data_IF_514416067577
#
_entry.id   IF_514416067577
#
_cell.length_a   1.000
_cell.length_b   1.000
_cell.length_c   1.000
_cell.angle_alpha   90.00
_cell.angle_beta   90.00
_cell.angle_gamma   90.00
#
_symmetry.space_group_name_H-M   'P 1'
#
loop_
_entity.id
_entity.type
_entity.pdbx_description
1 polymer ?
#
# COMPACT_ATOMS: atom_id res chain seq x y z
N UNK A 1 25.64 -10.90 -18.99
CA UNK A 1 24.84 -10.81 -18.15
C UNK A 1 24.71 -8.91 -17.13
N UNK A 2 23.88 -8.29 -17.73
CA UNK A 2 24.18 -6.81 -17.40
C UNK A 2 24.23 -6.86 -16.39
N UNK A 3 24.25 -5.35 -15.66
CA UNK A 3 24.66 -5.27 -14.45
C UNK A 3 23.19 -4.56 -13.89
N UNK A 4 22.40 -4.39 -14.99
CA UNK A 4 20.67 -4.54 -15.02
C UNK A 4 20.17 -6.00 -14.50
N UNK A 5 20.75 -6.58 -14.93
CA UNK A 5 20.22 -8.19 -15.35
C UNK A 5 20.45 -9.18 -13.29
N UNK A 6 21.66 -8.19 -12.51
CA UNK A 6 22.34 -8.78 -11.54
C UNK A 6 21.29 -8.09 -10.17
N UNK A 7 21.19 -6.55 -10.56
CA UNK A 7 20.12 -6.05 -9.76
C UNK A 7 19.12 -6.39 -9.55
N UNK A 8 17.80 -6.70 -10.60
CA UNK A 8 16.79 -7.50 -10.56
C UNK A 8 16.94 -8.76 -9.95
N UNK A 9 17.54 -9.61 -10.10
CA UNK A 9 17.80 -10.64 -9.36
C UNK A 9 18.23 -10.57 -8.26
N UNK A 10 19.08 -9.52 -7.47
CA UNK A 10 19.65 -9.33 -6.02
C UNK A 10 18.41 -8.89 -5.30
N UNK A 11 17.41 -7.39 -5.90
CA UNK A 11 15.94 -7.29 -5.31
C UNK A 11 15.22 -8.05 -5.14
N UNK A 12 14.81 -9.26 -6.15
CA UNK A 12 13.73 -10.18 -6.46
C UNK A 12 14.48 -11.44 -5.39
N UNK A 13 15.67 -11.27 -4.95
CA UNK A 13 16.35 -12.81 -4.28
C UNK A 13 15.93 -11.92 -2.89
N UNK A 14 16.42 -11.15 -3.11
CA UNK A 14 16.38 -10.15 -1.10
C UNK A 14 15.19 -9.55 -1.11
N UNK A 15 13.77 -9.64 -1.50
CA UNK A 15 12.61 -9.70 -1.54
C UNK A 15 11.56 -11.04 -1.29
N UNK A 16 12.11 -12.13 -1.85
CA UNK A 16 12.01 -13.31 -1.86
C UNK A 16 12.40 -14.22 -0.67
N UNK A 17 14.04 -13.48 -0.06
CA UNK A 17 14.00 -14.47 1.00
C UNK A 17 13.57 -14.08 2.61
N UNK A 18 12.89 -12.82 2.96
CA UNK A 18 12.32 -12.76 4.22
C UNK A 18 10.95 -12.74 4.36
N UNK A 19 10.99 -13.17 5.65
CA UNK A 19 8.82 -13.69 6.02
C UNK A 19 7.83 -12.10 5.23
N UNK A 20 7.98 -11.32 4.38
CA UNK A 20 7.11 -10.42 3.97
C UNK A 20 7.16 -8.92 5.30
N UNK A 21 7.60 -9.44 6.30
CA UNK A 21 7.92 -8.22 7.34
C UNK A 21 8.91 -6.90 6.69
N UNK A 22 8.52 -5.37 6.82
CA UNK A 22 8.80 -4.65 6.54
C UNK A 22 9.78 -4.72 4.93
N UNK A 23 8.92 -5.17 3.99
CA UNK A 23 9.36 -5.25 2.89
C UNK A 23 8.41 -4.38 2.12
N UNK A 24 8.68 -3.05 1.90
CA UNK A 24 8.26 -1.89 0.70
C UNK A 24 8.77 -2.19 -0.34
N UNK A 25 8.23 -2.79 -1.30
CA UNK A 25 8.65 -2.57 -3.01
C UNK A 25 7.43 -2.69 -3.55
N UNK A 26 7.25 -2.02 -4.87
CA UNK A 26 6.56 -1.80 -6.06
C UNK A 26 6.47 -1.34 -7.22
N UNK A 27 5.45 -0.87 -8.00
CA UNK A 27 5.89 -0.05 -9.38
C UNK A 27 5.34 0.82 -9.70
N UNK A 28 5.10 2.16 -10.10
CA UNK A 28 4.86 3.23 -10.88
C UNK A 28 4.64 2.66 -12.54
N UNK A 29 3.67 2.78 -12.94
CA UNK A 29 3.44 2.30 -14.47
C UNK A 29 3.40 3.67 -15.07
N UNK A 30 4.13 2.90 -16.71
CA UNK A 30 4.27 4.18 -17.40
C UNK A 30 3.80 3.76 -18.56
N UNK A 31 3.08 5.01 -19.14
CA UNK A 31 2.65 4.86 -20.86
C UNK A 31 3.52 4.69 -21.59
N UNK A 32 5.19 4.76 -21.65
CA UNK A 32 5.47 5.40 -22.30
C UNK A 32 7.22 4.52 -21.76
N UNK A 33 8.43 4.36 -22.47
CA UNK A 33 9.22 3.82 -22.31
C UNK A 33 10.52 5.15 -22.18
N UNK A 34 10.14 5.96 -21.25
CA UNK A 34 10.72 6.75 -20.59
C UNK A 34 10.59 7.36 -19.35
N UNK A 35 11.13 8.45 -18.58
CA UNK A 35 11.14 8.60 -17.30
C UNK A 35 12.42 10.25 -17.15
N UNK A 36 11.59 11.23 -16.64
CA UNK A 36 12.05 12.66 -16.71
C UNK A 36 12.94 12.47 -14.89
N UNK A 37 14.60 11.95 -14.44
CA UNK A 37 15.38 11.80 -13.60
C UNK A 37 15.36 13.05 -13.05
N UNK A 38 15.54 13.67 -13.97
CA UNK A 38 15.67 15.28 -13.32
C UNK A 38 15.03 15.79 -12.46
N UNK A 39 13.63 16.12 -12.69
CA UNK A 39 12.42 15.86 -12.25
C UNK A 39 12.06 15.34 -11.11
N UNK A 40 11.95 13.88 -11.10
CA UNK A 40 12.12 13.25 -9.79
C UNK A 40 13.05 13.86 -8.83
N UNK A 41 14.57 14.33 -9.31
CA UNK A 41 15.04 14.13 -8.26
C UNK A 41 14.45 15.68 -7.75
N UNK A 42 13.93 16.55 -8.27
CA UNK A 42 13.53 18.00 -8.26
C UNK A 42 12.21 17.59 -7.36
N UNK A 43 11.72 16.93 -7.48
CA UNK A 43 9.88 16.48 -6.99
C UNK A 43 10.66 15.76 -5.48
N UNK A 44 11.48 14.82 -5.46
CA UNK A 44 11.40 14.52 -4.35
C UNK A 44 12.46 15.50 -3.10
N UNK A 45 12.90 16.26 -3.45
CA UNK A 45 13.81 17.56 -2.97
C UNK A 45 12.57 18.33 -2.34
N UNK A 46 11.30 19.33 -3.76
CA UNK A 46 10.69 20.50 -3.54
C UNK A 46 9.59 19.61 -2.28
N UNK A 47 9.27 18.14 -2.46
CA UNK A 47 7.94 18.12 -1.97
C UNK A 47 8.49 17.47 -0.71
N UNK A 48 9.36 16.54 -0.78
CA UNK A 48 9.48 15.64 0.15
C UNK A 48 10.94 15.82 1.20
N UNK A 49 11.65 16.87 0.74
CA UNK A 49 12.84 17.79 1.24
C UNK A 49 13.76 16.56 1.66
N UNK A 50 13.62 15.07 0.65
CA UNK A 50 14.81 14.06 0.22
C UNK A 50 15.42 14.58 -0.39
N UNK A 51 17.00 14.67 -0.25
CA UNK A 51 18.42 14.62 -1.07
C UNK A 51 18.79 13.99 -1.31
N UNK A 52 19.12 13.25 -2.75
CA UNK A 52 19.82 12.34 -3.23
C UNK A 52 21.51 12.95 -3.60
N UNK A 53 22.55 12.62 -3.05
CA UNK A 53 23.88 12.90 -3.09
C UNK A 53 24.09 12.46 -4.60
N UNK A 54 25.28 13.76 -5.16
CA UNK A 54 25.66 13.64 -6.28
C UNK A 54 26.22 12.59 -6.81
N UNK A 55 27.39 11.89 -6.03
CA UNK A 55 27.47 10.62 -5.94
C UNK A 55 26.87 9.52 -6.00
N UNK A 56 25.93 9.20 -5.69
CA UNK A 56 24.50 8.63 -6.08
C UNK A 56 23.65 8.46 -7.40
N UNK A 57 24.50 9.99 -8.17
CA UNK A 57 23.56 9.67 -9.21
C UNK A 57 25.02 9.75 -10.73
N UNK A 58 23.91 9.00 -11.86
CA UNK A 58 25.07 8.70 -12.91
C UNK A 58 24.55 9.63 -14.03
N UNK A 59 25.89 9.98 -14.74
CA UNK A 59 25.32 11.00 -15.92
C UNK A 59 23.81 9.80 -16.98
N UNK A 60 23.64 8.64 -17.01
CA UNK A 60 23.00 7.96 -18.08
C UNK A 60 21.73 8.44 -17.38
N UNK A 61 20.55 8.64 -18.43
CA UNK A 61 19.34 9.13 -17.94
C UNK A 61 18.73 7.55 -17.50
N UNK A 62 19.30 6.15 -18.06
CA UNK A 62 18.42 5.04 -17.38
C UNK A 62 18.92 4.11 -16.48
N UNK A 63 20.40 4.55 -15.75
CA UNK A 63 20.49 3.80 -14.84
C UNK A 63 19.65 3.94 -13.51
N UNK A 64 19.89 3.18 -12.71
CA UNK A 64 19.00 3.15 -11.48
C UNK A 64 19.44 4.22 -10.38
N UNK A 65 18.79 4.76 -9.48
CA UNK A 65 19.08 5.59 -8.61
C UNK A 65 19.44 4.63 -7.19
N UNK A 66 20.74 4.74 -6.66
CA UNK A 66 20.95 3.19 -5.65
C UNK A 66 21.43 4.53 -4.52
N UNK A 67 20.59 5.16 -3.22
CA UNK A 67 21.00 5.69 -2.52
C UNK A 67 20.70 5.35 -0.75
N UNK A 68 21.76 5.90 -0.01
CA UNK A 68 20.86 5.57 1.81
C UNK A 68 19.93 6.95 2.34
N UNK A 69 18.66 6.38 2.15
CA UNK A 69 17.87 7.88 3.08
C UNK A 69 17.44 7.26 4.48
N UNK A 70 17.83 7.81 5.65
CA UNK A 70 17.90 7.95 6.72
C UNK A 70 18.49 6.00 7.69
N UNK A 71 19.26 5.34 6.90
CA UNK A 71 19.94 4.61 6.93
C UNK A 71 19.58 3.19 6.28
N UNK A 72 18.10 3.31 5.41
CA UNK A 72 17.83 2.53 4.56
C UNK A 72 18.46 2.31 3.15
N UNK A 73 19.10 1.33 2.62
CA UNK A 73 18.75 1.39 1.24
C UNK A 73 17.68 1.32 0.03
N UNK A 74 17.86 2.59 -0.24
CA UNK A 74 16.62 3.09 -1.56
C UNK A 74 17.09 2.46 -3.16
N UNK A 75 16.25 2.01 -3.60
CA UNK A 75 16.60 1.71 -4.90
C UNK A 75 15.09 2.37 -5.91
N UNK A 76 15.69 2.90 -6.82
CA UNK A 76 14.66 3.25 -7.93
C UNK A 76 14.99 3.29 -9.25
N UNK A 77 14.52 2.46 -10.01
CA UNK A 77 14.63 2.16 -11.66
C UNK A 77 13.74 1.62 -12.27
N UNK A 78 13.85 2.23 -13.31
CA UNK A 78 12.88 1.82 -14.26
C UNK A 78 13.33 0.94 -15.36
N UNK A 79 11.89 0.32 -15.79
CA UNK A 79 12.23 -1.17 -16.60
C UNK A 79 11.63 -0.46 -17.66
N UNK A 80 12.25 -0.84 -18.95
CA UNK A 80 11.46 -0.73 -20.23
C UNK A 80 10.65 -1.60 -20.79
N UNK A 81 9.79 -1.95 -19.75
CA UNK A 81 8.86 -3.18 -20.64
C UNK A 81 7.54 -3.36 -19.32
N UNK A 82 7.01 -4.34 -19.53
CA UNK A 82 5.42 -3.89 -18.71
C UNK A 82 5.70 -5.04 -17.55
N UNK A 83 4.93 -4.64 -16.31
CA UNK A 83 5.15 -5.78 -15.39
C UNK A 83 5.05 -7.04 -15.84
N UNK A 84 5.62 -8.23 -15.41
CA UNK A 84 5.50 -9.69 -16.06
C UNK A 84 4.63 -10.20 -15.11
N UNK A 85 4.17 -10.88 -16.23
CA UNK A 85 3.27 -12.29 -15.98
C UNK A 85 1.77 -11.53 -15.73
N UNK A 86 1.35 -10.43 -16.35
CA UNK A 86 0.00 -9.40 -16.18
C UNK A 86 -0.05 -9.14 -14.60
N UNK A 87 0.80 -9.39 -13.73
CA UNK A 87 0.77 -9.17 -12.59
C UNK A 87 -0.42 -8.31 -11.91
N UNK A 88 0.47 -6.31 -12.50
CA UNK A 88 -0.32 -5.21 -12.50
C UNK A 88 -1.79 -5.51 -13.03
N UNK A 89 -1.83 -5.93 -14.39
CA UNK A 89 -3.63 -6.25 -14.67
C UNK A 89 -4.46 -7.37 -13.55
N UNK A 90 -3.69 -8.13 -12.94
CA UNK A 90 -4.73 -9.15 -12.63
C UNK A 90 -4.72 -8.16 -11.30
N UNK A 91 -4.04 -7.81 -10.78
CA UNK A 91 -4.30 -6.64 -9.28
C UNK A 91 -5.03 -5.62 -9.59
N UNK A 92 -4.77 -5.00 -10.62
CA UNK A 92 -5.91 -3.56 -10.52
C UNK A 92 -7.75 -4.28 -11.00
N UNK A 93 -7.41 -5.48 -11.23
CA UNK A 93 -9.41 -5.75 -10.99
C UNK A 93 -9.74 -5.69 -9.37
N UNK A 94 -8.44 -5.87 -8.47
CA UNK A 94 -9.49 -5.43 -6.86
C UNK A 94 -9.81 -4.04 -6.54
N UNK A 95 -9.23 -2.74 -7.51
CA UNK A 95 -9.19 -1.58 -7.63
C UNK A 95 -10.97 -1.35 -8.14
N UNK A 96 -11.96 -1.57 -6.73
CA UNK A 96 -13.48 -1.20 -7.03
C UNK A 96 -13.83 0.63 -6.99
N UNK A 97 -12.43 1.20 -6.69
CA UNK A 97 -12.94 3.12 -6.82
C UNK A 97 -12.36 3.57 -7.83
N UNK A 98 -11.51 2.71 -8.88
CA UNK A 98 -11.20 3.07 -10.19
C UNK A 98 -11.90 2.28 -10.99
N UNK A 99 -12.82 2.57 -11.83
CA UNK A 99 -13.01 1.45 -12.55
C UNK A 99 -12.42 1.51 -13.90
N UNK A 100 -11.73 1.89 -14.50
CA UNK A 100 -10.99 1.99 -15.62
C UNK A 100 -9.51 1.03 -15.15
N UNK A 101 -9.36 1.21 -13.82
CA UNK A 101 -7.91 0.35 -13.50
C UNK A 101 -7.58 -1.02 -14.68
N UNK A 102 -7.95 -1.47 -14.51
CA UNK A 102 -7.51 -2.94 -15.55
C UNK A 102 -7.17 -2.48 -16.85
N UNK A 103 -7.92 -1.60 -17.73
CA UNK A 103 -7.56 -1.08 -19.02
C UNK A 103 -6.94 -0.27 -19.07
N UNK A 104 -6.39 0.84 -18.38
CA UNK A 104 -5.15 1.38 -17.84
C UNK A 104 -4.43 0.93 -17.83
N UNK A 105 -4.34 -0.06 -16.89
CA UNK A 105 -2.82 -0.88 -16.84
C UNK A 105 -2.58 -1.55 -17.74
N UNK A 106 -3.52 -2.23 -18.77
CA UNK A 106 -2.93 -2.71 -19.73
C UNK A 106 -2.22 -1.74 -20.79
N UNK A 107 -2.60 -1.08 -20.65
CA UNK A 107 -1.59 0.29 -21.31
C UNK A 107 -0.01 0.32 -21.11
N UNK A 108 0.38 0.07 -19.86
CA UNK A 108 1.95 0.41 -19.72
C UNK A 108 2.71 0.16 -20.52
N UNK A 109 3.93 0.27 -20.83
CA UNK A 109 4.99 0.20 -21.32
C UNK A 109 6.31 -0.28 -21.17
N UNK A 110 6.42 0.37 -19.46
CA UNK A 110 7.18 0.58 -18.77
C UNK A 110 7.13 0.72 -17.01
N UNK A 111 7.76 0.25 -16.33
CA UNK A 111 7.70 0.91 -15.17
C UNK A 111 8.54 1.17 -14.62
N UNK A 112 8.59 1.59 -13.07
CA UNK A 112 9.60 2.19 -12.27
C UNK A 112 9.20 1.46 -11.14
N UNK A 113 10.56 0.57 -10.91
CA UNK A 113 10.14 -0.06 -9.32
C UNK A 113 11.01 0.60 -8.65
N UNK A 114 10.10 0.73 -7.39
CA UNK A 114 10.85 1.49 -6.08
C UNK A 114 11.04 0.32 -4.78
N UNK A 115 12.02 0.21 -4.33
CA UNK A 115 12.62 -1.01 -3.34
C UNK A 115 12.97 -0.07 -1.65
N UNK A 116 12.60 -0.25 -0.70
CA UNK A 116 13.58 0.50 0.22
C UNK A 116 13.70 -1.09 1.59
N UNK A 117 15.01 -1.01 1.45
CA UNK A 117 15.82 -2.62 1.78
C UNK A 117 16.39 -2.17 3.27
N UNK A 118 16.70 -2.91 4.02
CA UNK A 118 17.28 -2.64 5.53
C UNK A 118 16.85 -3.24 6.62
N UNK A 119 17.89 -3.80 7.36
CA UNK A 119 17.36 -4.10 8.48
C UNK A 119 17.25 -3.16 9.82
N UNK A 120 16.15 -2.48 9.51
CA UNK A 120 16.28 -1.19 10.29
C UNK A 120 15.10 -1.31 11.35
N UNK A 121 15.40 -1.42 12.98
CA UNK A 121 13.71 -1.65 13.64
C UNK A 121 12.48 -0.89 13.11
N UNK A 122 12.52 -0.15 12.55
CA UNK A 122 11.16 0.73 12.57
C UNK A 122 10.77 0.73 11.04
N UNK A 123 9.59 -0.12 11.05
CA UNK A 123 9.11 -0.74 9.98
C UNK A 123 8.29 0.84 9.46
N UNK A 124 7.67 1.73 9.96
CA UNK A 124 6.79 2.58 9.46
C UNK A 124 7.44 3.78 8.63
N UNK A 125 8.63 3.87 9.84
CA UNK A 125 9.59 4.62 9.02
C UNK A 125 9.92 4.20 7.33
N UNK A 126 10.55 3.20 7.22
CA UNK A 126 10.81 2.48 5.97
C UNK A 126 9.60 2.70 4.75
N UNK A 127 8.63 2.47 5.47
CA UNK A 127 7.19 2.87 4.96
C UNK A 127 6.93 4.07 4.56
N UNK A 128 7.07 4.77 5.29
CA UNK A 128 7.02 6.78 5.11
C UNK A 128 8.12 6.66 3.68
N UNK A 129 9.25 6.76 4.23
CA UNK A 129 10.60 6.72 3.25
C UNK A 129 9.79 5.87 1.78
N UNK A 130 9.24 4.59 1.73
CA UNK A 130 8.78 4.28 0.19
C UNK A 130 7.62 4.87 -0.08
N UNK A 131 7.22 5.88 0.63
CA UNK A 131 5.59 6.14 -0.06
C UNK A 131 5.94 7.21 -0.27
N UNK A 132 6.72 8.26 0.18
CA UNK A 132 7.36 9.29 -0.09
C UNK A 132 7.76 9.18 -1.95
N UNK A 133 9.08 8.27 -1.70
CA UNK A 133 9.28 7.94 -3.21
C UNK A 133 8.67 7.90 -4.65
N UNK A 134 7.51 6.66 -3.90
CA UNK A 134 6.54 6.02 -4.84
C UNK A 134 5.56 7.79 -5.25
N UNK A 135 5.28 8.29 -4.07
CA UNK A 135 4.50 9.50 -4.61
C UNK A 135 5.32 10.85 -5.70
N UNK A 136 6.74 10.35 -5.48
CA UNK A 136 7.46 11.61 -6.30
C UNK A 136 7.59 10.67 -7.60
N UNK A 137 7.85 9.47 -7.88
CA UNK A 137 8.00 9.17 -8.71
C UNK A 137 6.60 9.02 -9.85
N UNK A 138 5.32 8.59 -9.13
CA UNK A 138 4.11 8.88 -9.52
C UNK A 138 3.23 10.45 -10.15
N UNK A 139 4.38 11.28 -10.03
CA UNK A 139 4.16 12.75 -10.57
C UNK A 139 4.96 12.78 -12.04
N UNK A 140 5.52 12.11 -12.45
CA UNK A 140 6.14 11.65 -13.88
C UNK A 140 4.89 11.78 -15.01
N UNK A 141 4.44 12.61 -15.92
CA UNK A 141 4.07 12.95 -16.99
C UNK A 141 2.87 11.62 -17.20
N UNK A 142 4.33 10.33 -17.66
CA UNK A 142 3.76 9.59 -18.35
C UNK A 142 2.91 8.42 -17.13
N UNK A 143 3.13 8.50 -15.98
CA UNK A 143 2.77 7.86 -14.86
C UNK A 143 1.47 7.59 -14.84
N UNK A 144 0.73 6.17 -14.89
CA UNK A 144 -0.85 5.95 -15.37
C UNK A 144 -1.27 4.88 -14.26
N UNK A 145 -0.41 4.26 -13.61
CA UNK A 145 -1.28 3.68 -11.90
C UNK A 145 0.39 3.71 -11.36
N UNK A 146 -0.06 3.42 -9.97
CA UNK A 146 0.90 2.71 -9.26
C UNK A 146 0.53 1.50 -8.05
N UNK A 147 1.27 0.30 -8.66
CA UNK A 147 1.31 -1.07 -8.43
C UNK A 147 1.76 -1.20 -6.82
N UNK A 148 1.18 -1.57 -6.05
CA UNK A 148 2.02 -2.11 -4.53
C UNK A 148 0.49 -2.52 -3.71
N UNK A 149 0.58 -3.35 -2.84
CA UNK A 149 -0.14 -3.69 -1.85
C UNK A 149 -1.49 -4.31 -2.51
N UNK A 150 -1.28 -5.50 -3.52
CA UNK A 150 -1.85 -6.25 -4.11
C UNK A 150 -3.43 -5.56 -4.54
N UNK A 151 -3.27 -4.35 -5.30
CA UNK A 151 -3.94 -3.17 -6.06
C UNK A 151 -2.79 -2.26 -7.25
N UNK A 152 -3.84 -2.24 -7.89
CA UNK A 152 -3.24 -0.85 -8.96
C UNK A 152 -3.59 0.61 -8.22
N UNK A 153 -3.47 1.47 -7.62
CA UNK A 153 -3.93 2.35 -7.44
C UNK A 153 -4.22 3.68 -8.54
N UNK A 154 -4.79 4.66 -8.80
CA UNK A 154 -4.52 5.97 -9.73
C UNK A 154 -3.47 6.65 -8.95
N UNK A 155 -2.75 7.37 -9.72
CA UNK A 155 -1.66 8.17 -9.66
C UNK A 155 -2.05 9.16 -8.51
N UNK A 156 -3.06 10.13 -9.06
CA UNK A 156 -3.28 11.48 -8.23
C UNK A 156 -3.85 10.75 -6.98
N UNK A 157 -4.91 9.81 -7.14
CA UNK A 157 -5.60 9.29 -5.90
C UNK A 157 -3.93 8.90 -4.52
N UNK A 158 -3.18 8.07 -5.24
CA UNK A 158 -1.85 7.68 -4.55
C UNK A 158 -1.24 9.03 -3.79
N UNK A 159 -0.82 10.01 -4.54
CA UNK A 159 0.20 11.19 -3.83
C UNK A 159 -1.20 12.17 -3.25
N UNK A 160 -2.26 12.25 -3.66
CA UNK A 160 -3.16 12.72 -2.70
C UNK A 160 -3.40 12.20 -1.48
N UNK A 161 -3.56 10.77 -1.07
CA UNK A 161 -2.99 10.03 -0.06
C UNK A 161 -1.60 10.28 0.87
N UNK A 162 -0.66 10.26 0.21
CA UNK A 162 0.65 10.37 0.64
C UNK A 162 0.51 11.75 1.84
N UNK A 163 -0.02 12.78 1.16
CA UNK A 163 -0.11 13.80 1.86
C UNK A 163 -0.60 14.24 3.39
N UNK A 164 -1.12 13.01 4.23
CA UNK A 164 -1.06 12.94 5.32
C UNK A 164 0.05 12.68 5.94
N UNK A 165 1.31 12.42 5.32
CA UNK A 165 2.66 12.24 6.20
C UNK A 165 3.23 13.63 6.48
N UNK A 166 2.36 14.87 5.64
CA UNK A 166 2.96 16.21 5.97
C UNK A 166 1.97 16.88 7.18
N UNK A 167 0.99 16.02 7.93
CA UNK A 167 -0.10 16.02 8.21
C UNK A 167 0.67 15.40 9.88
N UNK A 168 1.42 14.95 9.92
CA UNK A 168 2.34 13.82 10.50
C UNK A 168 1.06 12.87 11.12
N UNK A 169 0.49 12.14 9.96
CA UNK A 169 -0.48 10.92 9.93
C UNK A 169 0.13 9.88 9.02
N UNK A 170 0.14 8.74 9.44
CA UNK A 170 0.65 7.44 8.36
C UNK A 170 -0.31 7.18 7.34
N UNK A 171 0.25 7.46 6.46
CA UNK A 171 -0.21 7.14 4.82
C UNK A 171 -1.04 5.25 4.71
N UNK A 172 -2.42 5.23 5.57
CA UNK A 172 -2.46 4.05 5.80
C UNK A 172 -2.87 3.62 4.31
N UNK A 173 -4.01 4.19 4.03
CA UNK A 173 -4.15 4.09 2.22
C UNK A 173 -3.60 4.20 1.82
N UNK A 174 -1.86 4.30 1.52
CA UNK A 174 -1.21 3.91 1.12
C UNK A 174 -0.70 2.55 0.63
N UNK A 175 -0.58 2.42 2.51
CA UNK A 175 -0.05 0.92 2.88
C UNK A 175 -0.71 -0.54 2.76
N UNK A 176 -2.20 0.08 2.88
CA UNK A 176 -3.12 -1.16 3.26
C UNK A 176 -4.60 -0.91 2.07
N UNK A 177 -4.34 -1.67 1.70
CA UNK A 177 -5.86 -1.86 0.61
C UNK A 177 -6.53 -2.58 1.43
N UNK A 178 -7.91 -1.20 1.37
CA UNK A 178 -9.47 -1.91 1.97
C UNK A 178 -10.57 -2.18 0.79
N UNK A 179 -10.68 -3.58 0.86
CA UNK A 179 -11.14 -4.19 -0.12
C UNK A 179 -12.57 -4.13 0.92
N UNK A 180 -13.52 -4.09 -0.49
CA UNK A 180 -15.20 -4.04 0.08
C UNK A 180 -16.09 -4.69 -1.00
N UNK A 181 -16.82 -5.57 -0.46
CA UNK A 181 -17.53 -5.82 -1.62
C UNK A 181 -18.88 -6.46 -0.76
N UNK A 182 -20.02 -6.52 -1.72
CA UNK A 182 -21.47 -6.62 -1.37
C UNK A 182 -21.64 -8.20 -1.51
N UNK A 183 -22.34 -9.11 -0.39
CA UNK A 183 -22.94 -10.21 -0.39
C UNK A 183 -24.84 -10.14 -0.69
N UNK A 184 -25.31 -11.52 -0.16
CA UNK A 184 -26.78 -11.65 -0.42
C UNK A 184 -27.05 -10.86 1.18
N UNK A 185 -26.06 -10.83 2.28
CA UNK A 185 -26.65 -10.92 3.74
C UNK A 185 -25.84 -9.24 4.41
N UNK A 186 -25.07 -8.85 3.93
CA UNK A 186 -24.77 -7.44 3.62
C UNK A 186 -23.73 -7.17 2.92
N UNK A 187 -22.34 -5.94 3.47
CA UNK A 187 -21.53 -5.63 3.13
C UNK A 187 -20.16 -6.25 4.18
N UNK A 188 -19.19 -6.63 3.06
CA UNK A 188 -17.60 -7.27 3.79
C UNK A 188 -16.86 -6.07 3.64
N UNK A 189 -15.73 -6.23 4.32
CA UNK A 189 -14.56 -5.47 4.22
C UNK A 189 -13.43 -6.55 4.39
N UNK A 190 -12.19 -6.15 4.05
CA UNK A 190 -11.26 -6.59 4.46
C UNK A 190 -9.93 -5.51 4.20
N UNK A 191 -8.90 -6.21 4.99
CA UNK A 191 -7.49 -5.61 4.28
C UNK A 191 -6.62 -6.46 3.89
N UNK A 192 -5.93 -5.55 3.28
CA UNK A 192 -4.47 -6.28 2.91
C UNK A 192 -3.50 -5.65 2.77
N UNK A 193 -2.45 -6.38 2.76
CA UNK A 193 -1.03 -5.38 3.63
C UNK A 193 -0.71 -5.25 5.12
N UNK A 194 -1.07 -5.41 5.61
CA UNK A 194 -1.34 -5.44 7.62
C UNK A 194 0.21 -6.32 7.79
N UNK A 195 0.68 -7.50 6.62
CA UNK A 195 1.40 -8.79 6.99
C UNK A 195 2.82 -8.11 7.10
N UNK A 196 2.95 -6.72 6.24
CA UNK A 196 4.04 -6.13 5.97
C UNK A 196 4.43 -5.74 7.67
N UNK A 197 3.58 -5.01 8.23
CA UNK A 197 3.86 -4.44 9.72
C UNK A 197 4.16 -6.18 10.85
N UNK A 198 3.84 -7.17 10.25
CA UNK A 198 3.51 -8.39 11.09
C UNK A 198 2.36 -8.54 11.72
N UNK A 199 1.46 -8.03 11.17
CA UNK A 199 -0.12 -7.80 11.92
C UNK A 199 -0.74 -9.02 10.99
N UNK A 200 -2.05 -9.18 11.63
CA UNK A 200 -3.50 -10.39 10.82
C UNK A 200 -3.65 -9.31 9.75
N UNK A 201 -4.20 -9.74 8.90
CA UNK A 201 -5.47 -9.19 7.79
C UNK A 201 -6.77 -9.05 8.72
N UNK A 202 -7.56 -8.39 8.49
CA UNK A 202 -8.69 -7.98 9.01
C UNK A 202 -9.95 -7.95 8.61
N UNK A 203 -11.05 -8.84 8.74
CA UNK A 203 -12.20 -9.18 8.08
C UNK A 203 -13.74 -8.55 9.16
N UNK A 204 -14.56 -7.74 8.41
CA UNK A 204 -15.70 -7.90 8.75
C UNK A 204 -16.91 -8.45 7.51
N UNK A 205 -17.36 -9.00 8.19
CA UNK A 205 -18.39 -10.74 7.57
C UNK A 205 -19.93 -9.80 7.25
N UNK A 206 -20.65 -9.62 6.10
CA UNK A 206 -22.24 -9.71 6.37
C UNK A 206 -22.42 -8.58 7.51
N UNK A 207 -21.69 -7.82 7.52
CA UNK A 207 -22.21 -6.12 8.30
C UNK A 207 -23.47 -5.72 7.60
N UNK A 208 -24.74 -5.32 8.68
CA UNK A 208 -25.56 -4.42 8.13
C UNK A 208 -25.19 -3.25 8.40
N UNK A 209 -24.50 -2.82 7.61
CA UNK A 209 -23.79 -1.23 7.59
C UNK A 209 -23.86 -0.56 6.24
N UNK A 210 -23.54 0.71 6.01
CA UNK A 210 -23.36 1.51 5.05
C UNK A 210 -21.83 1.34 4.62
N UNK A 211 -21.24 1.25 3.29
CA UNK A 211 -20.07 1.19 3.04
C UNK A 211 -19.10 2.14 3.39
N UNK A 212 -19.32 3.06 3.13
CA UNK A 212 -18.36 4.20 4.31
C UNK A 212 -18.49 4.16 5.85
N UNK A 213 -19.19 3.67 6.32
CA UNK A 213 -19.49 4.03 8.15
C UNK A 213 -17.99 2.59 8.35
N UNK A 214 -18.55 1.76 7.57
CA UNK A 214 -17.77 0.23 7.31
C UNK A 214 -16.20 0.57 7.25
N UNK A 215 -15.81 1.44 6.33
CA UNK A 215 -14.56 1.81 5.88
C UNK A 215 -13.75 2.62 6.97
N UNK A 216 -14.73 3.67 7.55
CA UNK A 216 -14.22 4.54 8.51
C UNK A 216 -13.84 3.93 9.92
N UNK A 217 -14.80 2.82 10.08
CA UNK A 217 -14.49 1.54 11.06
C UNK A 217 -13.56 1.11 11.10
N UNK A 218 -12.89 0.20 9.99
CA UNK A 218 -12.19 -0.32 10.01
C UNK A 218 -11.05 0.27 9.34
N UNK A 219 -10.58 1.20 8.88
CA UNK A 219 -9.73 1.97 8.48
C UNK A 219 -8.65 2.61 10.02
N UNK A 220 -10.00 3.11 11.01
CA UNK A 220 -9.68 3.93 12.28
C UNK A 220 -9.08 2.28 13.51
N UNK A 221 -9.71 1.35 12.95
CA UNK A 221 -9.05 0.22 13.61
C UNK A 221 -7.61 0.30 13.12
N UNK A 222 -7.49 0.11 11.91
CA UNK A 222 -5.78 -0.44 11.32
C UNK A 222 -4.90 1.11 11.49
N UNK A 223 -5.67 2.06 11.96
CA UNK A 223 -4.67 3.14 12.41
C UNK A 223 -4.02 2.72 13.83
N UNK A 224 -5.43 2.42 14.46
CA UNK A 224 -4.54 2.22 16.03
C UNK A 224 -4.08 1.15 16.41
N UNK A 225 -3.62 0.37 15.35
CA UNK A 225 -2.97 -1.36 14.98
C UNK A 225 -1.96 -0.40 15.04
N UNK A 226 -1.27 0.14 14.13
CA UNK A 226 -0.17 0.66 13.51
C UNK A 226 0.27 1.42 14.41
N UNK A 227 -0.32 3.20 14.82
CA UNK A 227 -0.19 4.03 15.53
C UNK A 227 0.60 3.30 17.31
N UNK A 228 0.28 2.74 17.84
CA UNK A 228 0.14 1.85 19.28
C UNK A 228 1.20 0.43 19.03
N UNK A 229 0.98 0.07 17.76
CA UNK A 229 1.94 -1.51 17.53
C UNK A 229 1.35 -2.53 18.22
N UNK A 230 -0.21 -2.56 18.47
CA UNK A 230 -1.02 -3.67 19.24
C UNK A 230 -1.15 -4.52 18.32
N UNK A 231 -1.04 -5.56 19.25
CA UNK A 231 -1.43 -7.07 18.96
C UNK A 231 -2.35 -7.55 19.38
N UNK A 232 -3.35 -7.99 18.58
CA UNK A 232 -4.72 -8.14 18.43
C UNK A 232 -5.13 -10.11 18.65
N UNK A 233 -5.55 -10.23 19.94
CA UNK A 233 -5.60 -11.88 19.72
C UNK A 233 -7.00 -12.41 19.37
N UNK A 234 -7.26 -13.64 19.25
CA UNK A 234 -8.07 -14.43 19.48
C UNK A 234 -8.98 -14.36 20.35
N UNK A 235 -10.28 -13.89 20.60
CA UNK A 235 -11.41 -13.63 21.63
C UNK A 235 -11.21 -12.37 21.96
N UNK A 236 -10.43 -11.54 22.24
CA UNK A 236 -10.73 -10.26 22.14
C UNK A 236 -11.30 -8.91 21.77
N UNK A 237 -11.66 -8.05 22.07
CA UNK A 237 -12.92 -7.05 21.60
C UNK A 237 -12.16 -5.85 21.42
N UNK A 238 -12.61 -5.30 19.93
CA UNK A 238 -12.50 -4.01 19.73
C UNK A 238 -13.44 -3.27 19.14
N UNK A 239 -12.60 -1.93 19.50
CA UNK A 239 -14.35 -0.77 19.16
C UNK A 239 -13.30 0.96 19.27
N UNK A 240 -14.85 1.82 18.48
CA UNK A 240 -14.01 3.17 18.91
C UNK A 240 -14.40 3.62 19.84
N UNK A 241 -14.93 3.10 20.85
CA UNK A 241 -15.13 3.27 22.30
C UNK A 241 -14.82 2.46 23.27
N UNK A 242 -15.01 3.03 24.52
CA UNK A 242 -15.79 1.60 25.88
C UNK A 242 -16.52 1.27 25.37
N UNK A 243 -17.67 1.90 24.83
CA UNK A 243 -18.85 0.92 24.74
C UNK A 243 -19.17 0.57 23.56
N UNK A 244 -18.19 0.42 22.91
CA UNK A 244 -18.12 0.13 21.65
C UNK A 244 -17.27 -0.82 21.79
N UNK A 245 -17.73 -2.81 21.83
CA UNK A 245 -17.07 -3.46 21.65
C UNK A 245 -17.63 -4.67 20.68
N UNK A 246 -16.52 -5.05 19.82
CA UNK A 246 -16.80 -5.95 18.15
C UNK A 246 -15.89 -7.05 19.31
N UNK A 247 -16.56 -8.49 18.99
CA UNK A 247 -16.04 -9.76 18.99
C UNK A 247 -14.49 -9.80 17.91
N UNK A 248 -13.46 -10.37 18.44
CA UNK A 248 -12.33 -10.48 17.76
C UNK A 248 -12.46 -12.37 17.29
N UNK A 249 -12.48 -12.99 16.51
CA UNK A 249 -11.98 -14.35 16.18
C UNK A 249 -11.16 -14.91 15.21
N UNK A 250 -9.71 -15.51 15.25
CA UNK A 250 -9.01 -15.64 14.26
C UNK A 250 -9.48 -16.72 13.38
N UNK A 251 -9.32 -16.96 12.40
CA UNK A 251 -9.72 -17.99 11.51
C UNK A 251 -9.89 -18.26 9.92
N UNK A 252 -9.71 -18.84 9.22
CA UNK A 252 -9.59 -19.21 7.89
C UNK A 252 -9.91 -17.95 7.08
N UNK A 253 -9.69 -17.19 6.26
CA UNK A 253 -9.98 -16.00 5.46
C UNK A 253 -10.95 -16.48 4.62
N UNK A 254 -11.81 -15.17 4.19
CA UNK A 254 -13.29 -15.52 3.48
C UNK A 254 -13.10 -14.59 2.23
N UNK A 255 -12.44 -13.53 2.43
CA UNK A 255 -11.66 -12.90 1.38
C UNK A 255 -10.63 -13.48 1.05
N UNK A 256 -9.53 -13.69 1.78
CA UNK A 256 -8.40 -14.07 2.13
C UNK A 256 -8.10 -15.80 2.06
N UNK A 257 -8.85 -16.67 1.12
CA UNK A 257 -8.61 -17.88 1.68
C UNK A 257 -7.42 -18.55 1.95
N UNK A 258 -6.11 -17.60 1.12
CA UNK A 258 -4.71 -18.17 1.55
C UNK A 258 -4.04 -18.44 3.14
N UNK A 259 -4.38 -17.20 3.87
CA UNK A 259 -4.51 -17.03 5.31
C UNK A 259 -5.40 -17.35 6.02
N UNK A 260 -4.76 -17.35 7.81
CA UNK A 260 -6.11 -16.82 8.45
C UNK A 260 -6.04 -15.21 8.76
N UNK A 261 -7.03 -14.99 9.13
CA UNK A 261 -7.68 -13.39 9.57
C UNK A 261 -8.12 -13.14 10.93
N UNK A 262 -8.08 -12.27 11.52
CA UNK A 262 -8.88 -11.98 12.82
C UNK A 262 -10.09 -11.16 12.33
N UNK A 263 -11.44 -12.06 11.93
CA UNK A 263 -12.62 -11.35 11.86
C UNK A 263 -13.25 -10.26 13.24
N UNK A 264 -13.43 -9.67 12.63
CA UNK A 264 -14.47 -8.81 13.80
C UNK A 264 -15.77 -8.80 13.83
N UNK A 265 -16.18 -9.08 14.62
CA UNK A 265 -17.92 -9.24 14.44
C UNK A 265 -18.49 -8.14 14.94
N UNK A 266 -18.35 -7.35 13.21
CA UNK A 266 -19.51 -5.99 13.53
C UNK A 266 -21.03 -5.75 13.85
N UNK A 267 -20.93 -4.87 14.94
CA UNK A 267 -22.65 -4.85 15.11
C UNK A 267 -22.75 -3.06 14.93
N UNK A 268 -24.12 -3.42 14.14
CA UNK A 268 -24.01 -1.77 14.20
C UNK A 268 -25.34 -0.81 15.22
N UNK A 269 -24.72 0.79 15.80
CA UNK A 269 -25.14 0.98 16.43
C UNK A 269 -26.61 0.45 16.27
N UNK A 270 -27.46 0.38 17.11
CA UNK A 270 -29.00 0.07 17.00
C UNK A 270 -29.28 1.57 17.12
N UNK A 271 -30.04 1.96 16.26
CA UNK A 271 -30.79 3.51 15.84
C UNK A 271 -31.59 3.57 17.25
N UNK A 272 -31.47 4.04 18.54
CA UNK A 272 -32.57 4.24 19.21
C UNK A 272 -33.95 5.15 18.27
N UNK A 273 -35.06 4.33 18.38
CA UNK A 273 -36.12 4.72 17.93
C UNK A 273 -36.29 5.58 18.63
N UNK A 274 -36.41 7.05 18.00
CA UNK A 274 -37.48 8.40 19.24
C UNK A 274 -38.51 7.99 18.79
N UNK A 275 -39.23 7.15 19.11
CA UNK A 275 -40.77 7.18 19.55
C UNK A 275 -41.28 8.37 20.29
N UNK A 276 -41.53 10.05 19.38
CA UNK A 276 -41.97 10.73 20.20
C UNK A 276 -43.52 10.17 20.45
N UNK A 277 -43.74 9.99 22.01
CA UNK A 277 -44.77 10.15 22.37
C UNK A 277 -45.82 11.18 22.40
#
# INVERSE_FOLDING_TARGET
MCIRDRFYVAVEVEVLNSDGIGKFCGSVLLSEDCWDKNKLIKDLRDEWNIEIPSEDLTDEADDPIVTDINGYRVVISKFPAPVPNEEAEINASNNYMWREAVEVTKSHKAHIVVAVLGDGEDIKERGLIYTEIVSACSMQENAIGVFTSGVVFEPNYYIDSAQMIKEQALPIFNWIWFGLYQTDKGISAYTYGMDVFGKYELEIIDADEIPGKLMEFISSIVSYILLTDADLQDGETIGLSKKDKHKITLSRGIALPEQDTLKITYEAETKKSWCRK
#
